data_IF_564903242048
#
_entry.id   IF_564903242048
#
_cell.length_a   1.000
_cell.length_b   1.000
_cell.length_c   1.000
_cell.angle_alpha   90.00
_cell.angle_beta   90.00
_cell.angle_gamma   90.00
#
_symmetry.space_group_name_H-M   'P 1'
#
loop_
_entity.id
_entity.type
_entity.pdbx_description
1 polymer ?
#
# COMPACT_ATOMS: atom_id res chain seq x y z
N UNK A 1 15.28 -29.73 56.28
CA UNK A 1 15.20 -29.85 57.88
C UNK A 1 14.46 -28.73 57.97
N UNK A 2 12.79 -28.54 58.39
CA UNK A 2 12.01 -27.45 58.48
C UNK A 2 11.93 -26.15 57.05
N UNK A 3 10.75 -25.66 57.19
CA UNK A 3 9.47 -25.46 57.39
C UNK A 3 8.39 -24.87 56.68
N UNK A 4 7.37 -25.30 56.71
CA UNK A 4 6.13 -24.80 56.32
C UNK A 4 5.38 -24.20 57.45
N UNK A 5 5.10 -22.32 57.31
CA UNK A 5 3.63 -22.43 56.65
C UNK A 5 3.62 -21.22 55.94
N UNK A 6 2.90 -20.66 55.06
CA UNK A 6 1.53 -20.49 54.99
C UNK A 6 0.40 -20.32 54.22
N UNK A 7 -0.72 -20.85 53.72
CA UNK A 7 -1.69 -20.15 52.80
C UNK A 7 -2.68 -19.46 54.28
N UNK A 8 -3.33 -18.55 53.67
CA UNK A 8 -5.11 -18.05 53.64
C UNK A 8 -5.54 -17.57 52.72
N UNK A 9 -6.85 -17.72 53.02
CA UNK A 9 -7.79 -16.96 51.87
C UNK A 9 -8.29 -16.67 50.51
N UNK A 10 -9.19 -17.01 50.17
CA UNK A 10 -10.64 -16.25 49.66
C UNK A 10 -10.28 -15.40 47.97
N UNK A 11 -10.16 -16.89 46.50
CA UNK A 11 -11.24 -16.66 46.15
C UNK A 11 -12.47 -15.47 46.19
N UNK A 12 -12.62 -14.25 45.01
CA UNK A 12 -13.62 -13.96 45.37
C UNK A 12 -14.40 -13.85 43.78
N UNK A 13 -15.46 -14.91 43.75
CA UNK A 13 -16.34 -14.71 42.29
C UNK A 13 -16.86 -13.37 42.43
N UNK A 14 -16.29 -12.84 41.31
CA UNK A 14 -17.72 -12.09 40.66
C UNK A 14 -19.13 -12.69 40.82
N UNK A 15 -20.01 -12.52 41.76
CA UNK A 15 -21.29 -12.99 41.35
C UNK A 15 -22.35 -12.11 39.98
N UNK A 16 -22.37 -12.80 39.23
CA UNK A 16 -23.12 -12.18 38.06
C UNK A 16 -24.14 -11.24 37.90
N UNK A 17 -24.39 -9.94 38.19
CA UNK A 17 -25.23 -9.00 37.75
C UNK A 17 -25.81 -8.98 36.62
N UNK A 18 -27.44 -9.13 37.08
CA UNK A 18 -28.62 -9.09 35.96
C UNK A 18 -29.03 -7.48 35.18
N UNK A 19 -29.30 -7.26 34.60
CA UNK A 19 -30.12 -6.01 33.83
C UNK A 19 -30.01 -4.63 34.47
N UNK A 20 -29.45 -3.49 34.54
CA UNK A 20 -30.31 -2.59 34.34
C UNK A 20 -29.95 -1.86 32.88
N UNK A 21 -30.93 -2.48 32.20
CA UNK A 21 -31.42 -1.50 31.20
C UNK A 21 -31.95 -0.43 31.60
N UNK A 22 -31.86 1.08 30.97
CA UNK A 22 -32.12 2.31 31.08
C UNK A 22 -32.17 3.34 30.71
N UNK A 23 -33.08 4.27 30.60
CA UNK A 23 -33.13 4.64 29.62
C UNK A 23 -33.01 6.39 28.66
N UNK A 24 -33.67 6.78 28.01
CA UNK A 24 -33.64 8.38 27.65
C UNK A 24 -33.01 8.64 26.04
N UNK A 25 -32.79 9.14 24.88
CA UNK A 25 -34.25 9.91 24.16
C UNK A 25 -34.19 9.08 23.06
N UNK A 26 -35.54 8.47 22.55
CA UNK A 26 -36.07 9.12 21.97
C UNK A 26 -35.36 10.38 20.66
N UNK A 27 -35.23 9.50 19.30
CA UNK A 27 -36.05 10.26 18.09
C UNK A 27 -36.40 9.35 16.94
N UNK A 28 -37.66 9.47 16.54
CA UNK A 28 -38.45 8.78 15.90
C UNK A 28 -38.51 9.16 14.23
N UNK A 29 -38.37 8.42 13.34
CA UNK A 29 -38.86 8.37 12.20
C UNK A 29 -39.13 6.56 11.48
N UNK A 30 -40.24 5.71 11.38
CA UNK A 30 -41.04 6.26 10.90
C UNK A 30 -41.81 6.29 8.99
N UNK A 31 -41.15 5.47 8.56
CA UNK A 31 -41.32 4.97 6.91
C UNK A 31 -40.83 3.20 7.16
N UNK A 32 -41.71 2.64 5.85
CA UNK A 32 -42.89 2.81 5.07
C UNK A 32 -43.28 0.85 4.93
N UNK A 33 -44.26 1.28 4.03
CA UNK A 33 -45.79 0.54 4.18
C UNK A 33 -45.81 0.14 2.69
N UNK A 34 -45.51 -1.38 1.91
CA UNK A 34 -46.03 -0.70 0.49
C UNK A 34 -47.60 -1.73 0.43
N UNK A 35 -48.95 -1.08 -0.01
CA UNK A 35 -49.59 -1.32 -0.69
C UNK A 35 -49.45 -2.62 -1.72
N UNK A 36 -50.85 -3.09 -2.84
CA UNK A 36 -51.77 -2.85 -2.32
C UNK A 36 -52.48 -4.03 -2.04
N UNK A 37 -53.66 -4.38 -1.50
CA UNK A 37 -54.93 -5.44 -2.01
C UNK A 37 -55.77 -4.95 -2.87
N UNK A 38 -56.46 -5.27 -3.39
CA UNK A 38 -57.98 -5.17 -4.32
C UNK A 38 -59.07 -5.77 -3.59
N UNK A 39 -60.00 -4.46 -3.34
CA UNK A 39 -61.38 -5.63 -3.79
C UNK A 39 -62.51 -4.38 -4.37
N UNK A 40 -63.33 -5.21 -4.86
CA UNK A 40 -64.13 -5.13 -6.07
C UNK A 40 -65.69 -4.35 -5.70
N UNK A 41 -66.39 -3.54 -6.89
CA UNK A 41 -67.69 -3.40 -6.23
C UNK A 41 -69.02 -3.74 -5.75
N UNK A 42 -69.47 -3.24 -4.91
CA UNK A 42 -70.78 -4.26 -4.12
C UNK A 42 -71.99 -3.09 -4.86
N UNK A 43 -73.08 -3.55 -5.69
CA UNK A 43 -74.32 -3.04 -5.79
C UNK A 43 -75.63 -3.79 -5.27
N UNK A 44 -75.72 -2.60 -4.16
CA UNK A 44 -77.02 -2.94 -3.04
C UNK A 44 -77.65 -1.90 -3.12
N UNK A 45 -79.21 -2.11 -3.78
CA UNK A 45 -80.21 -0.76 -3.86
C UNK A 45 -80.90 -0.47 -2.27
N UNK A 46 -81.21 0.34 -1.82
CA UNK A 46 -82.79 0.65 -1.32
C UNK A 46 -83.17 2.30 -1.91
N UNK A 47 -84.32 1.36 -1.82
CA UNK A 47 -85.92 2.25 -2.20
C UNK A 47 -86.46 2.66 -1.05
N UNK A 48 -86.58 4.28 -0.99
CA UNK A 48 -87.41 4.74 -0.36
C UNK A 48 -87.74 5.96 -0.64
N UNK A 49 -89.80 5.88 -1.67
CA UNK A 49 -89.81 6.70 -1.85
C UNK A 49 -90.16 8.24 -1.23
N UNK A 50 -90.23 9.17 -1.48
CA UNK A 50 -91.13 10.24 -1.12
C UNK A 50 -90.99 11.92 -1.59
N UNK A 51 -92.10 12.12 -2.73
CA UNK A 51 -92.31 14.00 -2.82
C UNK A 51 -91.16 14.34 -3.45
N UNK A 52 -91.50 14.64 -5.14
CA UNK A 52 -91.41 15.96 -5.56
C UNK A 52 -90.64 16.96 -4.90
N UNK A 53 -89.36 17.12 -5.52
CA UNK A 53 -88.07 18.54 -6.30
C UNK A 53 -87.62 18.40 -7.48
N UNK A 54 -88.33 18.46 -8.42
CA UNK A 54 -88.27 18.47 -9.77
C UNK A 54 -87.31 19.86 -10.42
N UNK A 55 -86.34 20.44 -9.49
CA UNK A 55 -85.75 21.71 -10.24
C UNK A 55 -84.12 21.56 -9.46
N UNK A 56 -83.73 20.43 -8.34
CA UNK A 56 -82.75 20.43 -7.55
C UNK A 56 -81.71 19.81 -8.01
N UNK A 57 -81.61 18.29 -8.67
CA UNK A 57 -80.38 18.04 -8.93
C UNK A 57 -79.03 17.90 -9.56
N UNK A 58 -79.55 19.16 -10.46
CA UNK A 58 -78.63 19.89 -11.36
C UNK A 58 -77.21 20.39 -10.47
N UNK A 59 -78.11 21.17 -9.38
CA UNK A 59 -77.27 21.94 -8.48
C UNK A 59 -76.53 20.95 -7.70
N UNK A 60 -77.28 20.23 -6.81
CA UNK A 60 -76.50 19.68 -5.87
C UNK A 60 -75.44 18.33 -6.96
N UNK A 61 -75.53 18.20 -7.69
CA UNK A 61 -74.44 17.76 -8.47
C UNK A 61 -72.85 18.22 -8.88
N UNK A 62 -73.27 19.88 -9.25
CA UNK A 62 -72.19 20.54 -9.10
C UNK A 62 -71.57 20.90 -8.00
N UNK A 63 -72.23 20.84 -6.85
CA UNK A 63 -71.56 20.71 -5.63
C UNK A 63 -70.70 20.03 -5.04
N UNK A 64 -70.94 18.27 -5.07
CA UNK A 64 -70.68 17.39 -5.06
C UNK A 64 -69.69 17.08 -6.01
N UNK A 65 -69.41 17.90 -7.42
CA UNK A 65 -68.39 18.27 -7.84
C UNK A 65 -66.99 18.82 -7.75
N UNK A 66 -67.50 20.08 -7.27
CA UNK A 66 -66.57 21.33 -6.42
C UNK A 66 -66.25 20.54 -5.30
N UNK A 67 -67.07 20.13 -4.25
CA UNK A 67 -66.34 19.36 -3.26
C UNK A 67 -64.96 18.21 -4.34
N UNK A 68 -65.54 17.23 -4.48
CA UNK A 68 -64.36 16.11 -4.82
C UNK A 68 -62.92 17.04 -5.59
N UNK A 69 -63.38 18.22 -6.20
CA UNK A 69 -61.98 19.05 -7.23
C UNK A 69 -61.65 19.54 -5.46
N UNK A 70 -62.26 20.23 -4.43
CA UNK A 70 -61.40 20.66 -3.02
C UNK A 70 -60.69 19.79 -2.55
N UNK A 71 -61.44 18.36 -2.34
CA UNK A 71 -60.68 17.16 -1.58
C UNK A 71 -59.25 16.77 -2.73
N UNK A 72 -59.45 17.00 -3.81
CA UNK A 72 -58.21 16.98 -4.89
C UNK A 72 -56.96 17.58 -4.91
N UNK A 73 -57.61 19.02 -4.50
CA UNK A 73 -56.64 19.98 -4.43
C UNK A 73 -56.14 19.98 -3.08
N UNK A 74 -56.43 19.58 -2.26
CA UNK A 74 -56.15 19.46 -0.68
C UNK A 74 -55.10 18.44 -0.54
N UNK A 75 -55.22 17.49 -1.29
CA UNK A 75 -54.14 16.14 -1.62
C UNK A 75 -52.96 16.87 -2.32
N UNK A 76 -53.86 17.23 -3.43
CA UNK A 76 -52.26 17.77 -4.22
C UNK A 76 -51.64 18.52 -3.49
N UNK A 77 -52.07 20.06 -2.66
CA UNK A 77 -51.60 20.93 -1.69
C UNK A 77 -50.28 20.02 -0.67
N UNK A 78 -50.93 18.78 -0.06
CA UNK A 78 -50.15 18.04 0.74
C UNK A 78 -49.09 16.99 0.50
N UNK A 79 -49.16 16.55 -0.77
CA UNK A 79 -48.31 16.35 -1.17
C UNK A 79 -46.94 17.30 -1.52
N UNK A 80 -46.96 18.33 -2.18
CA UNK A 80 -46.18 19.58 -2.39
C UNK A 80 -45.55 19.66 -1.46
N UNK A 81 -46.01 19.89 -0.49
CA UNK A 81 -45.59 20.68 0.83
C UNK A 81 -44.71 19.57 1.92
N UNK A 82 -45.20 18.33 1.28
CA UNK A 82 -44.11 17.30 2.06
C UNK A 82 -43.33 17.19 1.07
N UNK A 83 -43.22 16.71 -0.25
CA UNK A 83 -42.14 17.00 -0.79
C UNK A 83 -40.86 18.50 -1.04
N UNK A 84 -41.48 19.23 -0.36
CA UNK A 84 -40.53 20.55 -0.21
C UNK A 84 -40.13 20.53 0.91
N UNK A 85 -40.54 19.71 1.91
CA UNK A 85 -40.12 19.89 2.96
C UNK A 85 -38.86 18.04 3.27
N UNK A 86 -39.39 17.36 2.63
CA UNK A 86 -37.83 16.24 2.09
C UNK A 86 -36.56 16.73 1.74
N UNK A 87 -36.88 17.46 0.50
CA UNK A 87 -36.17 18.24 -0.70
C UNK A 87 -35.35 19.08 -0.07
N UNK A 88 -36.32 20.05 0.98
CA UNK A 88 -35.10 21.00 1.92
C UNK A 88 -34.12 20.42 2.97
N UNK A 89 -34.26 19.31 3.40
CA UNK A 89 -33.57 18.37 4.08
C UNK A 89 -31.91 18.03 3.34
N UNK A 90 -32.45 17.57 2.08
CA UNK A 90 -30.97 17.14 0.71
C UNK A 90 -30.65 18.24 0.47
N UNK A 91 -31.31 19.63 0.56
CA UNK A 91 -30.41 20.62 0.35
C UNK A 91 -29.51 21.14 1.80
N UNK A 92 -30.01 21.27 2.34
CA UNK A 92 -29.41 21.21 3.61
C UNK A 92 -28.12 20.36 3.65
N UNK A 93 -28.43 19.20 3.59
CA UNK A 93 -27.18 18.08 3.69
C UNK A 93 -25.84 18.48 2.37
N UNK A 94 -26.31 18.93 1.20
CA UNK A 94 -25.53 19.54 0.28
C UNK A 94 -24.56 20.82 0.73
N UNK A 95 -25.10 21.73 1.51
CA UNK A 95 -25.14 23.06 1.74
C UNK A 95 -24.08 22.44 2.71
N UNK A 96 -24.18 21.78 4.27
CA UNK A 96 -23.29 21.57 5.38
C UNK A 96 -21.86 20.54 4.58
N UNK A 97 -22.13 20.75 3.04
CA UNK A 97 -20.76 19.81 2.47
C UNK A 97 -20.13 20.21 1.21
N UNK A 98 -20.66 20.85 0.43
CA UNK A 98 -20.31 21.48 -0.56
C UNK A 98 -21.01 22.94 -1.34
N UNK A 99 -19.91 23.32 -0.66
CA UNK A 99 -19.48 24.82 -1.63
C UNK A 99 -19.39 24.97 -3.50
N UNK A 100 -18.92 24.50 -3.74
CA UNK A 100 -19.18 24.47 -5.61
C UNK A 100 -20.34 25.27 -5.93
N UNK A 101 -19.87 25.82 -7.32
CA UNK A 101 -20.75 26.23 -8.34
C UNK A 101 -22.15 25.73 -8.21
N UNK A 102 -22.08 24.31 -8.06
CA UNK A 102 -22.91 23.39 -8.27
C UNK A 102 -24.05 23.17 -6.85
N UNK A 103 -23.34 23.26 -5.98
CA UNK A 103 -23.84 23.54 -4.62
C UNK A 103 -24.68 24.47 -4.71
N UNK A 104 -24.07 25.88 -4.81
CA UNK A 104 -24.83 27.01 -4.40
C UNK A 104 -26.03 27.14 -5.63
N UNK A 105 -25.99 27.05 -6.69
CA UNK A 105 -26.93 26.80 -7.46
C UNK A 105 -27.83 26.02 -7.27
N UNK A 106 -27.93 24.67 -6.92
CA UNK A 106 -28.90 24.03 -6.19
C UNK A 106 -29.70 24.58 -5.25
N UNK A 107 -29.08 25.74 -4.34
CA UNK A 107 -29.63 26.30 -3.44
C UNK A 107 -30.66 27.38 -4.09
N UNK A 108 -29.65 28.09 -4.77
CA UNK A 108 -30.59 29.58 -5.91
C UNK A 108 -31.78 28.93 -6.90
N UNK A 109 -31.82 27.87 -6.94
CA UNK A 109 -32.95 27.15 -8.11
C UNK A 109 -34.18 26.38 -7.03
N UNK A 110 -33.80 25.86 -5.86
CA UNK A 110 -34.26 25.28 -4.77
C UNK A 110 -35.01 26.54 -4.25
N UNK A 111 -34.38 27.55 -3.82
CA UNK A 111 -35.26 28.79 -3.71
C UNK A 111 -36.09 29.92 -4.77
N UNK A 112 -35.60 29.52 -6.23
CA UNK A 112 -36.59 29.91 -7.52
C UNK A 112 -38.39 29.02 -7.22
N UNK A 113 -37.88 27.89 -6.81
CA UNK A 113 -39.25 26.67 -6.79
C UNK A 113 -39.76 27.19 -5.43
N UNK A 114 -39.55 27.00 -4.63
CA UNK A 114 -39.60 27.99 -3.70
C UNK A 114 -40.75 29.28 -3.59
N UNK A 115 -40.42 30.49 -3.85
CA UNK A 115 -41.29 31.61 -4.34
C UNK A 115 -42.27 31.26 -5.69
N UNK A 116 -41.76 30.02 -5.98
CA UNK A 116 -43.12 29.37 -7.14
C UNK A 116 -44.21 28.68 -6.26
N UNK A 117 -43.73 27.91 -5.55
CA UNK A 117 -44.59 26.99 -4.50
C UNK A 117 -45.38 28.13 -3.47
N UNK A 118 -45.01 29.02 -3.19
CA UNK A 118 -45.74 29.93 -2.31
C UNK A 118 -46.63 30.24 -3.32
N UNK A 119 -46.67 31.00 -4.35
CA UNK A 119 -47.46 31.44 -5.09
C UNK A 119 -48.65 30.97 -5.24
N UNK A 120 -48.35 29.60 -5.86
CA UNK A 120 -49.40 28.56 -6.43
C UNK A 120 -50.15 27.77 -5.22
N UNK A 121 -49.56 28.26 -4.10
CA UNK A 121 -49.90 27.34 -2.57
C UNK A 121 -51.25 28.36 -2.03
N UNK A 122 -51.02 30.37 -2.48
CA UNK A 122 -51.53 31.55 -2.40
C UNK A 122 -52.67 31.35 -2.87
N UNK A 123 -52.58 31.27 -4.48
CA UNK A 123 -53.73 30.79 -5.31
C UNK A 123 -54.57 29.69 -4.54
N UNK A 124 -54.50 28.28 -4.41
CA UNK A 124 -54.88 27.83 -3.41
C UNK A 124 -55.76 28.23 -2.40
N UNK A 125 -55.11 28.36 -1.69
CA UNK A 125 -55.64 29.13 -0.36
C UNK A 125 -57.05 29.87 -0.61
N UNK A 126 -56.73 30.95 -2.05
CA UNK A 126 -57.53 32.01 -2.31
C UNK A 126 -59.06 31.15 -2.83
N UNK A 127 -58.27 30.17 -3.35
CA UNK A 127 -59.89 29.70 -4.22
C UNK A 127 -60.45 28.64 -3.06
N UNK A 128 -59.94 28.11 -2.04
CA UNK A 128 -60.67 27.39 -0.96
C UNK A 128 -61.35 28.91 -0.44
N UNK A 129 -60.28 29.77 0.45
CA UNK A 129 -61.30 30.31 0.76
C UNK A 129 -62.68 31.03 0.19
N UNK A 130 -62.50 31.83 -1.20
CA UNK A 130 -63.14 32.02 -1.64
C UNK A 130 -64.88 32.02 -1.97
N UNK A 131 -64.61 30.78 -1.47
CA UNK A 131 -66.24 29.68 -1.80
C UNK A 131 -66.39 28.69 -0.49
N UNK A 132 -67.71 29.19 0.10
CA UNK A 132 -68.05 27.97 1.64
C UNK A 132 -69.00 27.38 0.12
N UNK A 133 -68.59 26.01 0.13
CA UNK A 133 -69.22 24.96 -0.26
C UNK A 133 -70.38 24.61 0.39
N UNK A 134 -70.05 24.39 1.74
CA UNK A 134 -70.81 24.44 2.83
C UNK A 134 -72.40 24.79 3.64
N UNK A 135 -72.42 26.25 2.46
CA UNK A 135 -73.89 27.36 2.52
C UNK A 135 -74.91 26.63 2.16
N UNK A 136 -75.95 26.35 2.65
CA UNK A 136 -77.54 25.55 2.48
C UNK A 136 -77.97 25.69 0.85
N UNK A 137 -77.76 27.35 0.31
CA UNK A 137 -78.40 28.25 -0.99
C UNK A 137 -77.52 28.34 -1.74
N UNK A 138 -76.12 27.56 -1.71
CA UNK A 138 -75.02 27.79 -2.62
C UNK A 138 -75.80 27.78 -4.46
N UNK A 139 -75.61 28.49 -5.31
CA UNK A 139 -75.92 28.89 -6.36
C UNK A 139 -74.89 27.73 -7.22
N UNK A 140 -75.19 27.40 -8.32
CA UNK A 140 -75.19 26.25 -9.38
C UNK A 140 -74.18 27.17 -10.47
N UNK A 141 -74.25 28.69 -10.20
CA UNK A 141 -73.27 29.12 -10.57
C UNK A 141 -71.90 29.55 -9.72
N UNK A 142 -72.43 29.82 -8.86
CA UNK A 142 -70.98 29.47 -7.87
C UNK A 142 -69.87 28.33 -7.42
N UNK A 143 -70.95 26.98 -7.23
CA UNK A 143 -70.27 25.57 -7.31
C UNK A 143 -70.13 25.80 -8.41
N UNK A 144 -70.32 25.78 -10.12
CA UNK A 144 -69.35 25.48 -11.23
C UNK A 144 -68.44 26.72 -11.27
N UNK A 145 -67.78 27.56 -10.79
CA UNK A 145 -66.62 28.87 -10.66
C UNK A 145 -66.02 27.86 -9.80
N UNK A 146 -65.92 27.41 -8.33
CA UNK A 146 -65.22 26.94 -7.62
C UNK A 146 -65.12 25.60 -7.75
N UNK A 147 -65.79 24.48 -8.83
CA UNK A 147 -64.92 23.10 -9.08
C UNK A 147 -63.80 24.09 -10.44
N UNK A 148 -63.73 24.79 -11.56
CA UNK A 148 -63.58 25.25 -12.20
C UNK A 148 -61.66 25.48 -11.02
N UNK A 149 -62.21 26.54 -10.44
CA UNK A 149 -60.86 27.34 -9.73
C UNK A 149 -59.99 26.61 -8.97
N UNK A 150 -61.16 25.55 -8.17
CA UNK A 150 -59.87 24.54 -7.43
C UNK A 150 -59.30 22.91 -8.57
N UNK A 151 -59.79 23.10 -9.57
CA UNK A 151 -59.25 22.20 -11.04
C UNK A 151 -58.12 23.35 -11.22
N UNK A 152 -57.98 24.02 -11.89
CA UNK A 152 -56.82 25.31 -12.23
C UNK A 152 -56.11 25.07 -10.63
N UNK A 153 -56.23 25.14 -10.09
CA UNK A 153 -55.39 25.21 -8.33
C UNK A 153 -54.65 23.85 -8.59
N UNK A 154 -55.52 22.72 -8.50
CA UNK A 154 -55.11 21.27 -8.34
C UNK A 154 -53.67 21.03 -9.85
N UNK A 155 -54.49 21.87 -10.67
CA UNK A 155 -53.17 21.34 -11.76
C UNK A 155 -51.76 22.16 -11.66
N UNK A 156 -51.77 23.51 -10.93
CA UNK A 156 -50.74 24.15 -11.10
C UNK A 156 -50.17 23.35 -9.65
N UNK A 157 -50.40 23.31 -8.87
CA UNK A 157 -50.14 22.53 -7.93
C UNK A 157 -49.26 21.27 -8.53
N UNK A 158 -49.92 20.30 -9.18
CA UNK A 158 -49.46 18.90 -9.81
C UNK A 158 -48.09 19.49 -10.91
N UNK A 159 -48.46 20.53 -11.49
CA UNK A 159 -47.37 21.23 -12.31
C UNK A 159 -45.89 21.12 -11.25
N UNK A 160 -46.10 22.37 -10.56
CA UNK A 160 -45.09 22.50 -9.54
C UNK A 160 -44.24 21.51 -8.66
N UNK A 161 -45.24 20.53 -8.38
CA UNK A 161 -44.91 19.02 -7.87
C UNK A 161 -43.83 18.48 -8.70
N UNK A 162 -44.59 18.26 -10.18
CA UNK A 162 -43.37 17.55 -11.29
C UNK A 162 -42.25 18.56 -11.82
N UNK A 163 -42.26 19.66 -11.28
CA UNK A 163 -41.07 20.28 -11.71
C UNK A 163 -39.91 20.19 -10.70
N UNK A 164 -40.74 20.54 -9.01
CA UNK A 164 -39.63 19.94 -7.81
C UNK A 164 -39.11 18.43 -7.62
N UNK A 165 -39.92 17.15 -8.20
CA UNK A 165 -39.79 15.98 -8.12
C UNK A 165 -38.43 15.81 -9.29
N UNK A 166 -38.24 16.92 -10.51
CA UNK A 166 -37.27 16.55 -11.67
C UNK A 166 -36.10 17.31 -11.07
N UNK A 167 -35.96 18.44 -10.12
CA UNK A 167 -34.80 19.41 -9.53
C UNK A 167 -34.58 17.92 -8.48
N UNK A 168 -35.15 17.52 -7.83
CA UNK A 168 -34.83 15.98 -7.03
C UNK A 168 -33.85 15.73 -7.59
N UNK A 169 -34.41 14.55 -8.67
CA UNK A 169 -33.49 13.79 -9.74
C UNK A 169 -32.54 14.53 -9.89
N UNK A 170 -32.60 15.75 -10.36
CA UNK A 170 -31.15 15.92 -10.77
C UNK A 170 -29.78 16.80 -9.85
N UNK A 171 -30.40 16.75 -8.62
CA UNK A 171 -29.49 17.05 -7.13
C UNK A 171 -28.66 15.70 -6.66
N UNK A 172 -29.85 14.48 -6.92
CA UNK A 172 -29.70 13.28 -6.47
C UNK A 172 -27.95 13.14 -6.59
N UNK A 173 -27.00 12.86 -7.39
CA UNK A 173 -25.26 13.06 -7.67
C UNK A 173 -25.02 13.90 -6.62
N UNK A 174 -25.31 15.17 -6.44
CA UNK A 174 -24.93 16.16 -5.37
C UNK A 174 -25.07 15.42 -3.85
N UNK A 175 -26.35 14.98 -3.59
CA UNK A 175 -26.17 14.77 -2.47
C UNK A 175 -26.14 13.33 -2.08
N UNK A 176 -25.79 12.40 -3.26
CA UNK A 176 -24.83 11.03 -2.51
C UNK A 176 -23.34 11.21 -2.24
N UNK A 177 -22.87 12.18 -3.15
CA UNK A 177 -21.49 12.75 -2.46
C UNK A 177 -21.57 13.72 -1.16
N UNK A 178 -22.32 14.01 -0.91
CA UNK A 178 -22.23 14.82 0.38
C UNK A 178 -22.53 13.54 1.33
N UNK A 179 -23.25 12.83 1.27
CA UNK A 179 -23.59 11.89 1.92
C UNK A 179 -22.77 10.52 2.30
N UNK A 180 -21.78 10.60 1.19
CA UNK A 180 -20.53 9.62 0.88
C UNK A 180 -19.55 10.51 1.68
N UNK A 181 -19.45 11.88 2.09
CA UNK A 181 -18.68 12.83 2.50
C UNK A 181 -18.89 12.42 4.15
N UNK A 182 -19.80 12.78 4.36
CA UNK A 182 -20.27 12.45 5.76
C UNK A 182 -19.92 11.41 6.27
N UNK A 183 -20.22 10.42 6.05
CA UNK A 183 -20.15 9.29 6.13
C UNK A 183 -18.84 8.59 6.39
N UNK A 184 -17.80 9.28 5.81
CA UNK A 184 -16.19 9.54 5.88
C UNK A 184 -15.66 9.98 6.75
N UNK A 185 -16.49 10.89 7.43
CA UNK A 185 -15.62 11.91 8.36
C UNK A 185 -14.99 11.60 9.67
N UNK A 186 -16.23 11.12 10.50
CA UNK A 186 -15.71 10.29 12.16
C UNK A 186 -14.73 9.39 11.42
N UNK A 187 -14.75 7.65 10.78
CA UNK A 187 -13.75 7.66 10.62
C UNK A 187 -12.69 7.59 9.99
N UNK A 188 -12.54 8.88 9.49
CA UNK A 188 -11.32 9.29 8.76
C UNK A 188 -10.26 10.25 9.94
N UNK A 189 -10.88 11.36 11.07
CA UNK A 189 -10.56 11.75 11.23
C UNK A 189 -10.17 11.00 12.93
N UNK A 190 -10.73 9.98 12.90
CA UNK A 190 -10.30 8.90 13.87
C UNK A 190 -9.43 7.73 13.91
N UNK A 191 -9.00 7.53 12.32
CA UNK A 191 -8.06 6.85 11.43
C UNK A 191 -6.77 8.03 12.10
N UNK A 192 -6.70 9.33 11.80
CA UNK A 192 -5.87 10.29 12.15
C UNK A 192 -5.22 10.52 13.24
N UNK A 193 -6.12 10.34 14.36
CA UNK A 193 -6.07 10.40 15.52
C UNK A 193 -4.85 8.78 16.06
N UNK A 194 -5.48 7.79 15.65
CA UNK A 194 -4.85 6.25 16.05
C UNK A 194 -3.84 6.30 15.24
N UNK A 195 -3.68 7.28 14.35
CA UNK A 195 -2.03 6.98 13.27
C UNK A 195 -0.99 8.01 14.51
N UNK A 196 -1.62 9.10 14.56
CA UNK A 196 -0.82 10.32 15.63
C UNK A 196 -0.34 9.33 17.03
N UNK A 197 -1.16 8.81 17.62
CA UNK A 197 -0.82 7.88 18.56
C UNK A 197 0.46 6.22 18.41
N UNK A 198 -0.29 5.91 17.62
CA UNK A 198 1.13 4.48 16.77
C UNK A 198 2.51 5.59 16.64
N UNK A 199 2.60 6.18 15.80
CA UNK A 199 3.71 6.88 15.69
C UNK A 199 4.26 7.57 17.41
N UNK A 200 3.73 8.21 18.32
CA UNK A 200 4.00 8.72 19.15
C UNK A 200 4.81 7.69 20.04
N UNK A 201 4.04 6.18 19.89
CA UNK A 201 4.19 4.91 20.57
C UNK A 201 5.69 4.44 19.83
N UNK A 202 5.47 4.60 18.79
CA UNK A 202 6.92 4.36 17.99
C UNK A 202 8.24 5.00 17.98
N UNK A 203 8.10 6.24 18.31
CA UNK A 203 9.14 7.19 18.69
C UNK A 203 9.65 6.85 20.86
N UNK A 204 8.55 7.06 21.48
CA UNK A 204 8.84 6.33 22.59
C UNK A 204 9.29 4.90 22.54
N UNK A 205 9.43 4.38 21.70
CA UNK A 205 10.02 2.88 22.20
C UNK A 205 11.49 3.19 21.54
N UNK A 206 11.87 3.74 20.41
CA UNK A 206 13.09 4.31 20.21
C UNK A 206 13.99 4.66 21.25
N UNK A 207 13.03 5.98 21.79
CA UNK A 207 13.58 6.68 23.17
C UNK A 207 14.14 5.26 24.02
N UNK A 208 13.27 4.47 24.41
CA UNK A 208 13.85 3.49 25.39
C UNK A 208 14.51 2.19 25.01
N UNK A 209 14.84 2.05 23.76
CA UNK A 209 16.17 1.73 23.08
C UNK A 209 17.39 2.46 23.16
N UNK A 210 17.03 3.71 23.75
CA UNK A 210 18.17 4.66 23.75
C UNK A 210 19.06 4.94 22.46
N UNK A 211 17.69 4.69 21.42
CA UNK A 211 18.10 5.83 19.99
C UNK A 211 17.81 7.04 19.44
N UNK A 212 18.13 7.75 19.27
CA UNK A 212 17.86 9.33 18.29
C UNK A 212 16.86 9.09 17.42
N UNK A 213 15.76 10.10 17.23
CA UNK A 213 14.84 10.13 16.77
C UNK A 213 14.85 11.78 16.39
N UNK A 214 15.34 12.22 16.14
CA UNK A 214 15.15 14.10 16.91
C UNK A 214 14.53 14.30 15.49
N UNK A 215 15.05 14.21 14.22
CA UNK A 215 14.10 14.74 12.94
C UNK A 215 12.92 13.89 12.92
N UNK A 216 12.79 12.31 13.31
CA UNK A 216 11.30 12.24 13.35
C UNK A 216 10.53 12.49 14.38
N UNK A 217 10.61 13.17 15.49
CA UNK A 217 10.08 13.85 16.73
C UNK A 217 9.47 14.89 16.14
N UNK A 218 10.43 15.75 15.44
CA UNK A 218 10.13 16.98 15.05
C UNK A 218 9.05 17.16 13.84
N UNK A 219 8.77 15.93 12.99
CA UNK A 219 8.13 15.70 11.91
C UNK A 219 6.80 15.30 12.76
N UNK A 220 6.80 14.46 13.27
CA UNK A 220 5.69 14.56 14.42
C UNK A 220 5.02 15.77 14.94
N UNK A 221 5.95 16.58 16.11
CA UNK A 221 5.48 17.28 16.39
C UNK A 221 4.90 18.87 15.43
N UNK A 222 5.29 18.57 13.98
CA UNK A 222 4.87 19.53 13.11
C UNK A 222 3.04 19.37 12.50
N UNK A 223 2.93 18.31 12.92
CA UNK A 223 1.31 17.41 12.86
C UNK A 223 0.57 18.56 13.42
N UNK A 224 1.22 18.74 15.02
CA UNK A 224 0.60 19.45 16.27
C UNK A 224 -0.94 19.97 15.63
N UNK A 225 -0.35 20.97 15.07
CA UNK A 225 -1.65 22.27 14.92
C UNK A 225 -2.56 21.51 13.84
N UNK A 226 -2.67 20.56 13.07
CA UNK A 226 -3.56 19.83 12.19
C UNK A 226 -4.33 18.91 12.95
N UNK A 227 -3.61 18.54 13.54
CA UNK A 227 -4.63 17.74 15.31
C UNK A 227 -5.18 18.83 15.81
N UNK A 228 -4.83 20.22 15.88
CA UNK A 228 -5.96 21.24 16.56
C UNK A 228 -6.98 21.18 15.62
N UNK A 229 -6.67 21.90 14.74
CA UNK A 229 -7.54 21.69 13.77
C UNK A 229 -9.26 20.98 13.03
N UNK A 230 -8.03 19.08 13.43
CA UNK A 230 -8.99 18.22 13.26
C UNK A 230 -10.21 18.11 14.78
N UNK A 231 -9.67 18.25 15.77
CA UNK A 231 -10.45 18.78 17.03
C UNK A 231 -11.44 19.77 17.31
N UNK A 232 -11.06 20.81 16.24
CA UNK A 232 -12.21 21.85 15.97
C UNK A 232 -13.17 21.22 14.98
N UNK A 233 -12.66 20.60 14.03
CA UNK A 233 -13.61 19.57 13.12
C UNK A 233 -14.45 20.70 11.51
N UNK A 234 -15.15 19.99 11.85
CA UNK A 234 -15.98 19.78 10.53
C UNK A 234 -16.61 21.59 10.06
N UNK A 235 -17.10 21.66 11.26
CA UNK A 235 -17.92 22.45 11.29
C UNK A 235 -17.60 23.92 11.55
N UNK A 236 -16.28 23.99 11.40
CA UNK A 236 -15.38 24.77 11.50
C UNK A 236 -14.75 25.44 10.42
N UNK A 237 -14.39 24.31 9.79
CA UNK A 237 -13.30 24.02 8.62
C UNK A 237 -13.42 23.68 7.68
N UNK A 238 -14.98 23.44 7.65
CA UNK A 238 -15.67 22.52 6.45
C UNK A 238 -15.19 20.96 6.64
N UNK A 239 -16.05 20.10 5.59
CA UNK A 239 -16.18 18.61 5.74
C UNK A 239 -15.09 18.26 4.57
N UNK A 240 -14.90 18.61 3.55
CA UNK A 240 -14.39 18.32 2.55
C UNK A 240 -12.56 18.94 3.10
N UNK A 241 -12.27 19.62 3.43
CA UNK A 241 -10.89 20.49 3.62
C UNK A 241 -10.66 19.37 5.65
N UNK A 242 -11.71 18.96 5.73
CA UNK A 242 -11.31 17.92 7.35
C UNK A 242 -10.98 16.63 7.09
N UNK A 243 -11.94 16.13 6.19
CA UNK A 243 -11.19 14.71 5.36
C UNK A 243 -9.79 14.98 4.83
N UNK A 244 -9.44 15.82 3.61
CA UNK A 244 -8.16 15.86 3.17
C UNK A 244 -7.11 15.93 4.46
N UNK A 245 -7.24 16.76 5.20
CA UNK A 245 -6.73 16.95 6.66
C UNK A 245 -6.21 15.59 7.04
N UNK A 246 -7.15 14.51 7.37
CA UNK A 246 -7.13 13.59 8.35
C UNK A 246 -6.11 12.62 7.79
N UNK A 247 -6.52 12.67 5.99
CA UNK A 247 -6.05 11.65 5.51
C UNK A 247 -4.33 11.95 5.23
N UNK A 248 -4.30 13.11 5.12
CA UNK A 248 -2.83 14.01 5.26
C UNK A 248 -2.03 13.25 6.37
N UNK A 249 -2.96 13.74 7.42
CA UNK A 249 -2.07 13.62 9.08
C UNK A 249 -2.19 12.22 9.09
N UNK A 250 -2.91 10.88 8.45
CA UNK A 250 -2.64 9.68 9.03
C UNK A 250 -1.48 9.08 7.90
N UNK A 251 -1.83 9.81 6.81
CA UNK A 251 -0.52 9.41 6.10
C UNK A 251 1.07 9.75 6.62
N UNK A 252 1.28 10.50 6.98
CA UNK A 252 2.58 11.51 7.49
C UNK A 252 3.14 10.94 8.54
N UNK A 253 2.06 10.76 9.82
CA UNK A 253 2.07 10.23 10.99
C UNK A 253 2.19 8.20 11.08
N UNK A 254 1.53 7.94 9.78
CA UNK A 254 2.26 6.04 9.41
C UNK A 254 3.56 6.59 8.72
N UNK A 255 3.91 6.97 8.26
CA UNK A 255 5.41 7.09 7.76
C UNK A 255 6.33 7.19 8.47
N UNK A 256 5.92 8.13 9.64
CA UNK A 256 6.89 8.72 10.75
C UNK A 256 6.94 6.96 11.83
N UNK A 257 5.83 6.65 11.79
CA UNK A 257 5.94 5.03 12.75
C UNK A 257 6.93 4.49 12.16
N UNK A 258 6.10 3.68 10.68
CA UNK A 258 7.77 2.81 9.96
C UNK A 258 8.72 3.78 9.91
N UNK A 259 9.40 4.77 9.99
CA UNK A 259 10.42 5.33 10.05
C UNK A 259 11.41 4.79 11.31
N UNK A 260 10.48 5.01 12.17
CA UNK A 260 10.39 4.83 13.71
C UNK A 260 10.98 3.05 14.19
N UNK A 261 10.10 2.18 13.53
CA UNK A 261 10.08 0.86 14.07
C UNK A 261 11.06 0.23 13.21
N UNK A 262 11.89 0.99 11.86
CA UNK A 262 13.35 0.48 11.57
C UNK A 262 14.51 1.08 12.01
N UNK A 263 14.43 1.82 13.31
CA UNK A 263 16.00 2.32 13.83
C UNK A 263 16.13 0.89 14.72
N UNK A 264 15.53 0.31 15.84
CA UNK A 264 16.16 -0.60 16.11
C UNK A 264 16.07 -2.08 15.54
N UNK A 265 15.43 -2.39 14.54
CA UNK A 265 16.00 -2.99 12.98
C UNK A 265 17.25 -2.97 12.72
N UNK A 266 17.83 -2.05 12.17
CA UNK A 266 18.81 -1.67 11.75
C UNK A 266 19.82 -1.30 12.57
N UNK A 267 20.10 -0.66 14.10
CA UNK A 267 20.89 -0.80 14.94
C UNK A 267 21.08 -2.15 15.40
N UNK A 268 20.03 -3.18 15.31
CA UNK A 268 20.58 -4.90 15.77
C UNK A 268 21.22 -5.11 14.19
N UNK A 269 21.01 -4.90 13.38
CA UNK A 269 22.02 -5.85 11.77
C UNK A 269 23.38 -4.84 11.82
N UNK A 270 23.75 -3.47 12.43
CA UNK A 270 24.72 -3.29 12.46
C UNK A 270 25.56 -3.46 13.37
N UNK A 271 25.00 -4.38 14.90
CA UNK A 271 25.41 -5.15 15.71
C UNK A 271 25.96 -6.48 15.32
N UNK A 272 25.19 -7.19 14.66
CA UNK A 272 25.33 -8.37 14.62
C UNK A 272 26.54 -8.25 13.40
N UNK A 273 26.86 -7.44 12.80
CA UNK A 273 27.75 -6.86 11.35
C UNK A 273 28.93 -7.42 11.73
N UNK A 274 28.81 -6.13 13.28
CA UNK A 274 29.99 -5.81 14.31
C UNK A 274 31.11 -7.06 14.39
N UNK A 275 29.76 -7.70 15.36
CA UNK A 275 29.99 -9.02 15.31
C UNK A 275 30.77 -9.79 14.72
N UNK A 276 30.12 -10.39 13.58
CA UNK A 276 30.72 -11.04 12.70
C UNK A 276 31.89 -11.33 12.21
N UNK A 277 31.88 -9.43 11.71
CA UNK A 277 33.37 -9.45 10.86
C UNK A 277 34.70 -8.78 11.95
N UNK A 278 34.19 -8.76 13.11
CA UNK A 278 35.08 -9.19 14.23
C UNK A 278 35.56 -10.31 14.41
N UNK A 279 34.91 -11.27 14.67
CA UNK A 279 35.41 -13.06 14.47
C UNK A 279 35.95 -13.06 12.82
N UNK A 280 35.55 -12.76 12.36
CA UNK A 280 36.29 -13.22 11.14
C UNK A 280 37.71 -12.68 10.70
N UNK A 281 37.84 -11.40 11.07
CA UNK A 281 39.32 -10.98 11.25
C UNK A 281 40.10 -11.18 11.90
N UNK A 282 39.97 -11.40 13.41
CA UNK A 282 40.44 -12.82 14.50
C UNK A 282 40.66 -13.95 14.07
N UNK A 283 39.82 -14.62 12.81
CA UNK A 283 39.86 -16.00 12.72
C UNK A 283 40.80 -15.55 11.51
N UNK A 284 40.72 -15.11 10.93
CA UNK A 284 41.96 -14.29 9.13
C UNK A 284 43.37 -13.92 9.96
N UNK A 285 43.61 -13.36 11.23
CA UNK A 285 44.77 -13.29 11.74
C UNK A 285 45.65 -14.51 12.07
N UNK A 286 44.54 -14.97 12.84
CA UNK A 286 45.41 -16.29 13.24
C UNK A 286 45.54 -17.20 11.65
N UNK A 287 44.96 -17.42 10.76
CA UNK A 287 45.10 -17.93 9.40
C UNK A 287 45.96 -17.44 8.46
N UNK A 288 46.42 -16.15 8.59
CA UNK A 288 47.72 -15.38 7.97
C UNK A 288 48.98 -15.79 8.75
N UNK A 289 48.98 -16.36 9.66
CA UNK A 289 49.86 -16.74 10.56
C UNK A 289 50.87 -18.30 10.15
N UNK A 290 49.75 -18.86 9.14
CA UNK A 290 49.85 -20.16 8.50
C UNK A 290 50.55 -19.96 7.30
N UNK A 291 50.73 -19.05 6.69
CA UNK A 291 51.16 -18.89 5.60
C UNK A 291 52.90 -18.76 5.43
N UNK A 292 53.37 -18.09 6.52
CA UNK A 292 55.05 -18.35 6.10
C UNK A 292 55.66 -19.94 6.90
N UNK A 293 55.09 -20.77 7.45
CA UNK A 293 55.22 -22.47 7.28
C UNK A 293 55.06 -22.67 5.65
N UNK A 294 54.08 -22.61 4.97
CA UNK A 294 54.00 -22.45 4.17
C UNK A 294 54.84 -22.14 3.04
N UNK A 295 54.93 -21.25 2.38
CA UNK A 295 56.45 -20.52 2.09
C UNK A 295 57.58 -21.22 2.43
N UNK A 296 57.90 -21.68 3.01
CA UNK A 296 58.96 -21.90 3.71
C UNK A 296 59.21 -23.25 3.38
N UNK A 297 58.04 -24.42 3.60
CA UNK A 297 57.83 -25.38 2.63
C UNK A 297 57.92 -24.99 0.65
N UNK A 298 57.56 -23.93 0.37
CA UNK A 298 57.47 -23.77 -1.09
C UNK A 298 58.85 -23.32 -1.48
N UNK A 299 59.55 -22.87 -0.53
CA UNK A 299 60.94 -22.04 -1.06
C UNK A 299 61.90 -23.10 -0.59
N UNK A 300 61.26 -24.62 -0.06
CA UNK A 300 62.48 -25.58 -0.03
C UNK A 300 62.71 -26.62 -0.86
N UNK A 301 61.09 -26.41 -2.09
CA UNK A 301 60.95 -27.37 -2.78
C UNK A 301 60.85 -27.18 -3.67
N UNK A 302 60.50 -26.00 -4.29
CA UNK A 302 60.10 -25.54 -5.57
C UNK A 302 60.86 -24.36 -6.26
N UNK A 303 60.79 -24.01 -7.64
CA UNK A 303 61.44 -22.91 -7.78
C UNK A 303 61.15 -21.53 -7.59
N UNK A 304 62.08 -20.60 -7.68
CA UNK A 304 61.35 -18.87 -7.15
C UNK A 304 60.39 -18.75 -7.49
N UNK A 305 60.12 -18.70 -9.09
CA UNK A 305 59.08 -18.63 -9.87
C UNK A 305 57.55 -19.59 -9.23
N UNK A 306 57.77 -20.15 -8.56
CA UNK A 306 56.28 -21.00 -8.00
C UNK A 306 56.24 -19.66 -7.02
N UNK A 307 56.57 -19.40 -5.79
CA UNK A 307 56.45 -18.60 -4.91
C UNK A 307 56.59 -17.27 -4.87
N UNK A 308 57.58 -16.52 -5.54
CA UNK A 308 58.04 -15.11 -5.54
C UNK A 308 56.73 -13.93 -5.61
N UNK A 309 55.68 -14.28 -6.09
CA UNK A 309 54.88 -13.66 -5.92
C UNK A 309 53.80 -14.22 -4.56
N UNK A 310 54.24 -14.60 -3.85
CA UNK A 310 53.14 -15.13 -3.07
C UNK A 310 53.61 -14.55 -1.73
N UNK A 311 55.15 -13.83 -2.12
CA UNK A 311 56.45 -13.24 -0.51
C UNK A 311 55.71 -12.25 0.55
N UNK A 312 55.19 -11.60 -0.58
CA UNK A 312 54.55 -10.31 0.46
C UNK A 312 52.99 -10.27 1.04
N UNK A 313 52.45 -11.72 1.07
CA UNK A 313 51.09 -11.93 1.61
C UNK A 313 50.83 -12.07 3.00
N UNK A 314 52.14 -12.72 3.51
CA UNK A 314 51.58 -12.50 5.44
C UNK A 314 51.45 -10.94 5.48
N UNK A 315 52.52 -9.88 5.29
CA UNK A 315 52.84 -8.14 5.26
C UNK A 315 51.35 -8.20 5.08
N UNK A 316 50.86 -8.01 3.74
CA UNK A 316 49.80 -7.35 2.99
C UNK A 316 48.47 -8.18 4.11
N UNK A 317 48.63 -9.14 4.82
CA UNK A 317 47.15 -9.85 5.40
C UNK A 317 47.52 -9.43 6.36
N UNK A 318 48.64 -9.16 7.05
CA UNK A 318 48.20 -8.30 8.68
C UNK A 318 48.17 -7.04 8.36
N UNK A 319 48.67 -6.12 7.40
CA UNK A 319 48.17 -5.18 7.28
C UNK A 319 47.01 -4.69 6.61
N UNK A 320 46.24 -5.59 6.18
CA UNK A 320 44.95 -5.30 6.09
C UNK A 320 43.86 -5.93 6.78
N UNK A 321 44.44 -6.34 7.84
CA UNK A 321 43.72 -7.39 9.08
C UNK A 321 43.41 -5.86 10.05
N UNK A 322 45.06 -5.28 10.19
CA UNK A 322 45.00 -3.70 11.30
C UNK A 322 43.80 -2.79 10.95
N UNK A 323 44.15 -2.55 8.98
CA UNK A 323 43.08 -1.46 8.52
C UNK A 323 41.43 -2.11 9.18
N UNK A 324 41.10 -3.63 9.07
CA UNK A 324 40.12 -3.78 8.98
C UNK A 324 39.74 -3.77 10.40
N UNK A 325 40.35 -4.12 11.04
CA UNK A 325 39.89 -3.51 12.90
C UNK A 325 39.75 -1.89 13.16
N UNK A 326 40.80 -1.41 12.52
CA UNK A 326 40.35 0.26 12.82
C UNK A 326 39.36 0.56 12.06
N UNK A 327 38.83 -0.13 11.04
CA UNK A 327 37.50 0.46 10.53
C UNK A 327 36.47 -0.30 11.10
N UNK A 328 36.34 -1.56 11.83
CA UNK A 328 35.35 -1.80 13.06
C UNK A 328 35.61 -1.14 13.76
N UNK A 329 36.50 -0.20 14.46
CA UNK A 329 36.36 0.70 15.39
C UNK A 329 35.48 2.37 15.11
N UNK A 330 35.96 2.55 14.19
CA UNK A 330 35.22 3.38 13.01
C UNK A 330 34.26 3.19 13.24
N UNK A 331 33.40 2.11 12.65
CA UNK A 331 31.91 1.17 12.04
C UNK A 331 30.97 1.66 13.60
N UNK A 332 32.09 0.83 14.73
CA UNK A 332 31.76 1.20 16.44
C UNK A 332 31.00 2.54 16.62
N UNK A 333 31.83 3.53 16.37
CA UNK A 333 31.67 4.85 16.76
C UNK A 333 31.00 5.33 16.27
N UNK A 334 30.63 5.19 14.64
CA UNK A 334 29.57 5.60 14.00
C UNK A 334 27.99 4.69 14.28
N UNK A 335 28.04 3.74 14.83
CA UNK A 335 27.20 3.12 14.87
C UNK A 335 26.40 3.65 16.62
N UNK A 336 27.65 3.97 17.49
CA UNK A 336 27.48 4.94 18.43
C UNK A 336 27.05 6.37 18.64
N UNK A 337 27.36 6.65 17.82
CA UNK A 337 26.94 8.24 17.55
C UNK A 337 25.60 8.13 16.51
N UNK A 338 25.29 6.87 15.57
CA UNK A 338 24.15 6.71 15.29
C UNK A 338 23.92 6.96 13.76
N UNK A 339 25.27 7.01 13.35
CA UNK A 339 25.50 7.67 11.90
C UNK A 339 25.49 6.80 11.32
N UNK A 340 24.09 6.11 10.49
CA UNK A 340 23.76 4.83 9.86
C UNK A 340 24.41 4.83 8.39
N UNK A 341 24.37 5.19 7.89
CA UNK A 341 25.28 5.16 6.44
C UNK A 341 26.83 5.32 6.45
N UNK A 342 27.13 5.80 7.65
CA UNK A 342 28.85 5.89 7.46
C UNK A 342 28.93 4.42 8.17
N UNK A 343 28.24 4.28 9.16
CA UNK A 343 28.63 2.42 9.50
C UNK A 343 28.65 1.38 8.42
N UNK A 344 27.51 1.67 8.00
CA UNK A 344 27.33 0.78 6.83
C UNK A 344 28.57 0.68 5.67
N UNK A 345 28.84 1.92 5.27
CA UNK A 345 29.92 2.22 4.57
C UNK A 345 30.92 1.25 4.84
N UNK A 346 31.43 1.70 6.48
CA UNK A 346 32.71 1.06 6.71
C UNK A 346 32.59 0.08 7.01
N UNK A 347 31.69 -0.93 7.37
CA UNK A 347 31.38 -2.65 7.20
C UNK A 347 31.35 -2.97 6.10
N UNK A 348 30.90 -2.22 4.85
CA UNK A 348 31.56 -3.03 3.78
C UNK A 348 32.77 -3.37 2.84
N UNK A 349 33.17 -2.13 3.67
CA UNK A 349 35.05 -1.50 3.31
C UNK A 349 35.81 -2.91 3.85
N UNK A 350 35.24 -3.23 5.56
CA UNK A 350 35.59 -4.07 6.33
C UNK A 350 35.68 -5.68 5.52
N UNK A 351 34.41 -5.97 5.18
CA UNK A 351 34.36 -7.13 4.17
C UNK A 351 34.74 -7.21 2.77
N UNK A 352 35.07 -5.84 2.25
CA UNK A 352 36.00 -6.05 1.17
C UNK A 352 37.71 -6.76 1.29
N UNK A 353 37.88 -5.70 2.92
CA UNK A 353 39.22 -6.32 3.10
C UNK A 353 39.58 -7.54 3.46
N UNK A 354 38.81 -8.40 4.55
CA UNK A 354 38.72 -9.16 4.63
C UNK A 354 37.88 -10.39 3.83
N UNK A 355 37.44 -9.99 2.80
CA UNK A 355 37.72 -10.96 1.73
C UNK A 355 38.70 -11.18 0.77
N UNK A 356 39.35 -10.36 0.01
CA UNK A 356 40.48 -9.97 -0.38
C UNK A 356 41.91 -10.55 0.64
N UNK A 357 41.73 -10.51 1.58
CA UNK A 357 42.87 -10.93 2.38
C UNK A 357 42.72 -12.70 2.42
N UNK A 358 41.43 -12.80 2.61
CA UNK A 358 40.99 -14.52 2.44
C UNK A 358 41.46 -14.98 1.53
N UNK A 359 41.38 -14.39 0.21
CA UNK A 359 41.22 -14.87 -0.50
C UNK A 359 43.25 -15.25 -1.00
N UNK A 360 43.53 -14.04 -0.84
CA UNK A 360 45.43 -13.97 -0.95
C UNK A 360 45.85 -15.08 0.39
N UNK A 361 45.07 -15.34 1.50
CA UNK A 361 45.94 -15.85 2.75
C UNK A 361 45.29 -17.81 2.28
N UNK A 362 44.95 -17.72 1.29
CA UNK A 362 43.99 -19.30 0.66
C UNK A 362 44.93 -19.59 0.03
N UNK A 363 45.18 -18.65 -1.64
CA UNK A 363 45.92 -18.72 -2.78
C UNK A 363 47.22 -19.33 -2.21
N UNK A 364 48.20 -19.24 -1.18
CA UNK A 364 49.89 -19.66 -0.75
C UNK A 364 49.38 -21.09 -0.42
N UNK A 365 48.42 -21.61 0.24
CA UNK A 365 47.70 -22.80 0.56
C UNK A 365 47.48 -24.11 -0.81
N UNK A 366 46.66 -23.36 -1.20
CA UNK A 366 46.48 -23.91 -2.80
C UNK A 366 47.56 -23.87 -3.94
N UNK A 367 48.51 -22.55 -3.87
CA UNK A 367 49.47 -23.19 -4.60
C UNK A 367 50.39 -24.46 -4.05
N UNK A 368 50.84 -24.46 -2.48
CA UNK A 368 51.35 -25.58 -2.23
C UNK A 368 50.70 -26.78 -2.39
N UNK A 369 49.54 -27.45 -2.38
CA UNK A 369 48.75 -28.45 -2.42
C UNK A 369 48.83 -28.83 -4.30
N UNK A 370 48.70 -27.33 -5.37
CA UNK A 370 48.98 -27.74 -6.61
C UNK A 370 50.06 -28.26 -6.64
N UNK A 371 50.90 -27.62 -6.71
CA UNK A 371 52.20 -28.15 -6.41
C UNK A 371 52.95 -29.15 -6.04
N UNK A 372 52.22 -30.00 -4.83
CA UNK A 372 52.71 -31.49 -4.81
C UNK A 372 51.94 -32.45 -5.44
N UNK A 373 51.19 -31.46 -5.87
CA UNK A 373 49.60 -32.67 -6.87
C UNK A 373 50.60 -33.06 -8.22
N UNK A 374 50.88 -31.85 -8.73
CA UNK A 374 51.49 -31.91 -10.08
C UNK A 374 53.30 -32.62 -9.97
N UNK A 375 54.03 -32.37 -8.90
CA UNK A 375 55.43 -32.55 -8.76
C UNK A 375 55.53 -34.01 -8.09
N UNK A 376 54.37 -34.81 -7.67
CA UNK A 376 53.95 -36.10 -7.87
C UNK A 376 53.34 -36.99 -8.95
N UNK A 377 52.77 -36.15 -9.56
CA UNK A 377 52.35 -36.85 -11.14
C UNK A 377 51.91 -35.72 -11.89
N UNK A 378 53.33 -35.84 -12.65
CA UNK A 378 52.65 -34.64 -14.05
C UNK A 378 51.46 -35.13 -15.24
N UNK A 379 52.08 -36.73 -15.34
CA UNK A 379 51.05 -37.19 -16.44
C UNK A 379 49.48 -36.90 -16.36
N UNK A 380 48.66 -36.78 -15.14
CA UNK A 380 47.85 -36.77 -14.50
C UNK A 380 47.21 -35.56 -15.15
N UNK A 381 47.82 -33.97 -15.53
CA UNK A 381 47.87 -33.22 -15.79
C UNK A 381 47.65 -32.73 -17.76
N UNK A 382 48.90 -33.31 -18.26
CA UNK A 382 49.36 -33.68 -19.45
C UNK A 382 48.60 -34.35 -19.80
N UNK A 383 47.50 -35.89 -19.39
CA UNK A 383 46.58 -36.05 -20.33
C UNK A 383 45.75 -35.83 -20.33
N UNK A 384 44.48 -34.93 -18.97
CA UNK A 384 44.04 -34.23 -18.89
C UNK A 384 43.60 -32.84 -19.95
N UNK A 385 45.18 -32.37 -20.28
CA UNK A 385 44.90 -31.41 -21.13
C UNK A 385 44.95 -32.29 -22.42
N UNK A 386 45.56 -33.02 -23.01
CA UNK A 386 45.84 -33.66 -24.15
C UNK A 386 44.07 -34.35 -24.72
N UNK A 387 43.40 -34.53 -23.44
CA UNK A 387 42.14 -35.33 -24.02
C UNK A 387 41.43 -33.76 -24.17
N UNK A 388 41.04 -32.76 -23.33
CA UNK A 388 40.41 -31.84 -23.64
C UNK A 388 40.56 -31.14 -25.17
N UNK A 389 41.81 -30.85 -25.70
CA UNK A 389 42.43 -30.71 -27.12
C UNK A 389 41.46 -31.71 -28.10
N UNK A 390 42.03 -32.68 -27.61
CA UNK A 390 41.60 -33.81 -28.86
C UNK A 390 39.95 -34.01 -28.63
N UNK A 391 39.17 -33.68 -27.76
CA UNK A 391 37.83 -33.82 -27.68
C UNK A 391 37.25 -32.45 -28.32
N UNK A 392 37.93 -31.30 -28.24
CA UNK A 392 37.62 -30.27 -29.52
C UNK A 392 38.17 -30.74 -30.30
N UNK A 393 38.93 -31.03 -30.86
CA UNK A 393 39.31 -30.76 -32.25
C UNK A 393 38.57 -32.24 -32.98
N UNK A 394 37.96 -33.02 -32.06
CA UNK A 394 37.20 -34.05 -32.80
C UNK A 394 35.48 -33.17 -32.87
N UNK A 395 35.53 -32.33 -32.12
CA UNK A 395 34.55 -31.44 -32.39
C UNK A 395 34.00 -30.76 -33.61
N UNK A 396 35.35 -30.05 -33.54
CA UNK A 396 35.44 -29.22 -34.58
C UNK A 396 35.47 -29.63 -36.38
N UNK A 397 35.61 -31.23 -36.08
CA UNK A 397 35.83 -31.96 -37.45
C UNK A 397 34.51 -32.55 -37.53
N UNK A 398 33.65 -32.62 -36.63
CA UNK A 398 32.50 -33.02 -36.85
C UNK A 398 31.47 -32.90 -38.11
N UNK A 399 30.89 -33.81 -38.59
CA UNK A 399 30.12 -33.22 -40.06
C UNK A 399 31.51 -32.22 -41.01
N UNK A 400 32.38 -32.29 -40.93
CA UNK A 400 33.22 -31.67 -41.91
C UNK A 400 34.32 -32.82 -42.43
N UNK A 401 34.80 -32.59 -43.78
CA UNK A 401 35.98 -33.07 -44.15
C UNK A 401 37.27 -31.89 -44.20
N UNK A 402 36.91 -30.76 -43.97
CA UNK A 402 38.10 -29.79 -43.37
C UNK A 402 37.46 -29.06 -42.44
N UNK A 403 38.48 -28.60 -41.28
CA UNK A 403 37.68 -28.25 -39.47
C UNK A 403 37.70 -25.99 -40.86
N UNK A 404 37.32 -25.44 -40.12
CA UNK A 404 36.87 -24.20 -40.16
C UNK A 404 38.37 -23.82 -39.45
N UNK A 405 39.04 -22.62 -40.32
CA UNK A 405 40.44 -22.41 -39.97
C UNK A 405 40.35 -21.72 -38.14
N UNK A 406 39.00 -21.18 -37.73
CA UNK A 406 38.94 -19.91 -37.22
C UNK A 406 39.03 -20.95 -35.70
N UNK A 407 38.79 -22.32 -36.02
CA UNK A 407 38.20 -23.49 -34.53
C UNK A 407 39.86 -23.78 -34.54
N UNK A 408 40.36 -24.51 -35.88
CA UNK A 408 41.64 -25.39 -36.13
C UNK A 408 42.64 -24.49 -35.31
N UNK A 409 42.91 -23.63 -36.15
CA UNK A 409 43.95 -23.18 -35.31
C UNK A 409 44.39 -22.74 -34.22
N UNK A 410 43.51 -22.42 -33.46
CA UNK A 410 44.02 -22.00 -31.96
C UNK A 410 43.87 -23.31 -31.24
N UNK A 411 43.47 -24.47 -31.78
CA UNK A 411 43.57 -25.94 -30.87
C UNK A 411 44.92 -26.71 -31.57
N UNK A 412 45.74 -26.53 -32.42
CA UNK A 412 46.77 -26.54 -33.10
C UNK A 412 48.16 -25.96 -32.40
N UNK A 413 47.61 -24.31 -32.18
CA UNK A 413 48.99 -23.32 -31.17
C UNK A 413 48.44 -23.96 -29.58
N UNK A 414 47.69 -25.21 -30.09
CA UNK A 414 47.26 -25.46 -28.05
C UNK A 414 48.11 -26.57 -27.86
N UNK A 415 48.24 -27.42 -29.08
CA UNK A 415 48.83 -28.14 -29.12
C UNK A 415 50.57 -27.97 -28.53
N UNK A 416 50.84 -27.21 -29.40
CA UNK A 416 52.32 -26.32 -29.49
C UNK A 416 52.31 -25.62 -28.36
N UNK A 417 51.81 -25.42 -27.48
CA UNK A 417 51.38 -24.48 -26.36
C UNK A 417 52.01 -26.01 -25.18
N UNK A 418 51.40 -27.02 -24.91
CA UNK A 418 51.17 -28.23 -24.17
C UNK A 418 52.69 -28.60 -24.54
N UNK A 419 53.24 -29.03 -25.67
CA UNK A 419 54.37 -29.80 -25.49
C UNK A 419 55.65 -29.05 -25.10
N UNK A 420 55.61 -27.73 -25.67
CA UNK A 420 56.61 -26.97 -24.75
C UNK A 420 56.55 -26.54 -23.39
N UNK A 421 55.39 -26.69 -22.85
CA UNK A 421 55.06 -26.74 -21.51
C UNK A 421 55.86 -27.86 -20.79
N UNK A 422 55.61 -28.87 -21.55
CA UNK A 422 56.01 -30.56 -21.00
C UNK A 422 57.50 -30.85 -21.18
N UNK A 423 58.03 -30.06 -22.27
CA UNK A 423 59.63 -29.71 -22.41
C UNK A 423 60.25 -29.24 -21.40
N UNK A 424 59.44 -28.30 -20.84
CA UNK A 424 59.87 -27.55 -19.50
C UNK A 424 59.96 -27.99 -18.25
N UNK A 425 59.38 -29.29 -18.17
CA UNK A 425 59.35 -29.95 -17.27
C UNK A 425 61.03 -30.83 -17.08
N UNK A 426 61.75 -30.27 -17.78
CA UNK A 426 63.07 -31.61 -17.99
C UNK A 426 64.31 -30.61 -17.07
N UNK A 427 64.58 -31.61 -15.79
CA UNK A 427 65.65 -30.66 -15.77
C UNK A 427 65.57 -30.99 -14.10
N UNK A 428 65.94 -30.76 -12.61
CA UNK A 428 66.64 -30.93 -11.35
C UNK A 428 65.60 -30.57 -10.68
N UNK A 429 64.82 -28.85 -11.01
CA UNK A 429 63.78 -28.56 -10.77
C UNK A 429 62.82 -27.71 -11.67
N UNK A 430 62.20 -28.21 -11.84
CA UNK A 430 61.00 -27.87 -13.23
C UNK A 430 60.36 -26.09 -12.82
N UNK A 431 60.01 -25.31 -13.18
CA UNK A 431 58.45 -24.61 -13.07
C UNK A 431 57.39 -25.01 -13.27
N UNK A 432 56.96 -25.69 -12.76
CA UNK A 432 55.85 -26.56 -12.00
C UNK A 432 54.79 -25.89 -11.96
N UNK A 433 54.43 -24.12 -11.84
CA UNK A 433 53.73 -23.13 -11.81
C UNK A 433 53.96 -22.83 -13.06
N UNK A 434 54.17 -22.30 -13.89
CA UNK A 434 54.29 -21.93 -15.24
C UNK A 434 53.84 -23.26 -15.81
N UNK A 435 54.30 -24.28 -15.72
CA UNK A 435 53.36 -25.44 -16.18
C UNK A 435 52.19 -25.79 -15.50
N UNK A 436 51.97 -25.17 -14.88
CA UNK A 436 49.68 -25.50 -14.51
C UNK A 436 49.37 -24.72 -15.11
N UNK A 437 49.88 -23.09 -14.96
CA UNK A 437 49.62 -21.88 -15.59
C UNK A 437 48.99 -21.89 -17.29
N UNK A 438 50.20 -22.62 -18.02
CA UNK A 438 50.66 -22.77 -19.12
C UNK A 438 49.09 -23.46 -19.64
N UNK A 439 48.73 -25.21 -19.12
CA UNK A 439 48.18 -26.15 -19.04
C UNK A 439 46.67 -25.99 -18.69
N UNK A 440 46.76 -24.99 -17.49
CA UNK A 440 44.94 -24.47 -17.33
C UNK A 440 44.87 -23.07 -18.40
N UNK A 441 45.90 -22.19 -19.21
CA UNK A 441 45.71 -21.29 -19.91
C UNK A 441 44.89 -21.85 -21.34
N UNK A 442 45.81 -23.16 -21.64
CA UNK A 442 45.31 -23.89 -23.02
C UNK A 442 43.39 -24.48 -23.01
N UNK A 443 43.59 -25.01 -21.38
CA UNK A 443 42.27 -25.38 -21.39
C UNK A 443 41.62 -24.39 -21.58
N UNK A 444 41.18 -23.06 -21.29
CA UNK A 444 40.94 -21.65 -21.14
C UNK A 444 40.45 -21.42 -22.71
N UNK A 445 41.41 -21.68 -23.62
CA UNK A 445 41.50 -21.69 -25.10
C UNK A 445 40.43 -22.75 -25.56
N UNK A 446 40.73 -23.84 -25.23
CA UNK A 446 40.15 -24.99 -25.92
C UNK A 446 38.94 -24.70 -25.46
N UNK A 447 38.59 -24.63 -24.19
CA UNK A 447 36.98 -24.22 -23.52
C UNK A 447 36.23 -22.89 -25.07
N UNK A 448 36.80 -21.95 -24.73
CA UNK A 448 35.92 -20.74 -25.79
C UNK A 448 36.09 -21.47 -27.30
N UNK A 449 36.92 -22.30 -27.79
CA UNK A 449 36.28 -22.91 -28.67
C UNK A 449 35.37 -23.79 -29.22
N UNK A 450 35.29 -24.65 -28.32
CA UNK A 450 34.03 -25.27 -28.03
C UNK A 450 32.48 -24.70 -27.58
N UNK A 451 32.63 -23.75 -27.10
CA UNK A 451 31.61 -22.75 -27.16
C UNK A 451 31.55 -21.93 -28.38
N UNK A 452 32.45 -21.56 -29.10
CA UNK A 452 32.61 -20.55 -30.43
C UNK A 452 31.75 -22.18 -31.27
N UNK A 453 32.36 -23.08 -31.31
CA UNK A 453 31.46 -23.93 -32.54
C UNK A 453 30.01 -24.83 -32.09
N UNK A 454 29.45 -24.49 -30.82
CA UNK A 454 28.63 -24.69 -30.39
C UNK A 454 27.62 -23.77 -30.68
N UNK A 455 27.99 -22.19 -30.68
CA UNK A 455 27.50 -21.22 -30.91
C UNK A 455 27.45 -21.45 -32.68
N UNK A 456 28.24 -21.79 -33.45
CA UNK A 456 27.85 -21.77 -34.93
C UNK A 456 27.67 -22.64 -35.48
N UNK A 457 26.95 -23.69 -34.55
CA UNK A 457 25.32 -24.44 -34.96
C UNK A 457 24.83 -24.10 -33.97
N UNK A 458 23.95 -23.71 -33.42
CA UNK A 458 23.26 -23.07 -32.55
C UNK A 458 22.72 -21.95 -33.41
N UNK A 459 23.47 -20.88 -33.88
CA UNK A 459 22.26 -19.80 -34.23
C UNK A 459 22.37 -20.37 -36.25
N UNK A 460 22.65 -21.68 -36.49
CA UNK A 460 22.01 -21.96 -38.06
C UNK A 460 20.79 -22.19 -37.87
N UNK A 461 19.92 -21.52 -36.92
CA UNK A 461 18.04 -22.06 -37.51
C UNK A 461 17.94 -20.86 -37.70
#
# INVERSE_FOLDING_TARGET
MRQHPSSPDRDPRPRGDRRRSGPLRDFATLTLLPLPLLTAALTGAFNAGGTRRWFGGRAESQRAQAQTAKDDAAAAFYELDTAQRDLRISIETITAVDDSPAGRRAVDDFAALGRRIDEVSGQYITAVDAHDLDRDDLEASAASRAHAQLTQAKQQLTQVKQDLDRFAQGIGPLLGKAETQLARLAPSVERARQSLLAATTALDSVRQAGLKADDLAARLASLGPELTRLNQGAGQHGVPETLERAERVARDAERVRAEAERLPERASEIDRRLVSLRTRAQALQTRAGQVEPVLSELRRRFTVACWQDLQSVPDMAAENVRQAESKLAEARSARESQDWPNATALLSTVRALLNATDESVSAASDRLQRLNAVAKDPRAEIDRTRFAIRDAQRLAMAGRSTPDPRHARPLDDSVARLDRAVAGLEGRHPDYWHFLTETEGVRRTVARVVTQIREDRGGGV
#
